data_IF_383890210691
#
_entry.id   IF_383890210691
#
_cell.length_a   1.000
_cell.length_b   1.000
_cell.length_c   1.000
_cell.angle_alpha   90.00
_cell.angle_beta   90.00
_cell.angle_gamma   90.00
#
_symmetry.space_group_name_H-M   'P 1'
#
loop_
_entity.id
_entity.type
_entity.pdbx_description
1 polymer ?
#
# COMPACT_ATOMS: atom_id res chain seq x y z
N UNK A 1 18.95 -9.15 -11.06
CA UNK A 1 17.63 -9.46 -9.97
C UNK A 1 18.13 -9.07 -8.64
N UNK A 2 17.81 -8.00 -8.16
CA UNK A 2 18.15 -7.35 -6.79
C UNK A 2 16.94 -8.31 -6.19
N UNK A 3 17.32 -9.12 -5.13
CA UNK A 3 15.88 -10.01 -4.40
C UNK A 3 15.16 -9.00 -3.45
N UNK A 4 15.65 -7.78 -3.40
CA UNK A 4 14.92 -6.41 -2.98
C UNK A 4 13.57 -5.95 -3.25
N UNK A 5 13.35 -6.35 -4.20
CA UNK A 5 11.88 -5.69 -5.14
C UNK A 5 10.57 -6.64 -4.63
N UNK A 6 10.89 -8.37 -4.31
CA UNK A 6 10.09 -8.89 -4.49
C UNK A 6 9.19 -8.67 -2.60
N UNK A 7 10.42 -7.92 -1.71
CA UNK A 7 9.34 -8.04 -0.35
C UNK A 7 9.13 -6.61 -0.18
N UNK A 8 8.22 -5.81 -1.23
CA UNK A 8 7.35 -4.71 -1.53
C UNK A 8 6.04 -5.24 -2.17
N UNK A 9 5.12 -5.87 -1.62
CA UNK A 9 3.52 -6.20 -1.66
C UNK A 9 2.75 -5.63 -1.84
N UNK A 10 2.21 -5.00 -2.66
CA UNK A 10 1.38 -3.86 -2.95
C UNK A 10 -0.18 -5.10 -3.44
N UNK A 11 -1.54 -4.54 -2.97
CA UNK A 11 -2.73 -4.91 -3.04
C UNK A 11 -3.49 -4.94 -4.30
N UNK A 12 -2.82 -3.69 -5.09
CA UNK A 12 -4.22 -3.64 -6.01
C UNK A 12 -2.87 -2.98 -7.44
N UNK A 13 -3.58 -2.52 -8.42
CA UNK A 13 -2.84 -2.59 -9.52
C UNK A 13 -2.09 -0.24 -9.18
N UNK A 14 -3.29 0.10 -8.46
CA UNK A 14 -3.04 1.67 -8.33
C UNK A 14 -2.11 1.62 -7.21
N UNK A 15 -2.48 0.78 -5.99
CA UNK A 15 -1.06 0.65 -5.13
C UNK A 15 0.27 0.01 -5.85
N UNK A 16 0.03 -0.91 -6.67
CA UNK A 16 1.47 -1.11 -7.33
C UNK A 16 2.17 -0.12 -8.32
N UNK A 17 1.31 0.66 -8.95
CA UNK A 17 2.05 2.01 -9.81
C UNK A 17 1.80 2.98 -8.86
N UNK A 18 1.72 3.38 -7.78
CA UNK A 18 2.30 4.33 -7.08
C UNK A 18 3.56 3.96 -6.13
N UNK A 19 3.68 2.80 -6.13
CA UNK A 19 4.78 2.25 -5.02
C UNK A 19 6.32 2.28 -6.32
N UNK A 20 5.79 1.84 -7.17
CA UNK A 20 6.95 1.74 -8.51
C UNK A 20 7.16 3.12 -9.08
N UNK A 21 5.54 3.93 -9.26
CA UNK A 21 6.12 5.77 -9.06
C UNK A 21 7.48 6.24 -8.37
N UNK A 22 6.74 6.05 -6.81
CA UNK A 22 7.41 6.43 -5.77
C UNK A 22 9.14 6.10 -5.65
N UNK A 23 9.39 4.65 -5.85
CA UNK A 23 10.35 3.90 -5.52
C UNK A 23 11.35 4.20 -7.05
N UNK A 24 10.65 3.93 -8.32
CA UNK A 24 11.57 4.20 -9.54
C UNK A 24 12.13 2.87 -9.56
N UNK A 25 11.17 2.11 -9.46
CA UNK A 25 11.57 0.37 -9.43
C UNK A 25 10.21 -0.07 -10.00
N UNK A 26 10.46 -1.15 -10.98
CA UNK A 26 10.13 -1.72 -11.79
C UNK A 26 9.43 -3.53 -11.31
N UNK A 27 8.40 -3.93 -11.41
CA UNK A 27 8.02 -5.25 -10.66
C UNK A 27 8.12 -4.75 -9.71
N UNK A 28 7.36 -4.47 -8.77
CA UNK A 28 6.89 -4.81 -7.13
C UNK A 28 5.92 -6.30 -7.05
N UNK A 29 6.06 -6.97 -6.34
CA UNK A 29 5.47 -8.29 -5.63
C UNK A 29 3.53 -7.97 -5.69
N UNK A 30 3.16 -7.49 -6.75
CA UNK A 30 1.82 -7.21 -6.58
C UNK A 30 0.94 -8.45 -6.35
N UNK A 31 -0.01 -8.58 -5.88
CA UNK A 31 -0.98 -8.98 -4.89
C UNK A 31 -1.92 -8.74 -5.53
N UNK A 32 -3.03 -9.95 -5.74
CA UNK A 32 -4.57 -9.20 -5.74
C UNK A 32 -5.45 -9.95 -4.40
N UNK A 33 -5.62 -8.41 -3.82
CA UNK A 33 -6.17 -8.37 -2.62
C UNK A 33 -5.23 -8.45 -1.31
N UNK A 34 -6.10 -8.08 0.16
CA UNK A 34 -4.74 -8.09 1.11
C UNK A 34 -4.57 -9.40 1.88
N UNK A 35 -5.51 -10.48 1.71
CA UNK A 35 -5.78 -11.67 1.69
C UNK A 35 -4.16 -12.60 1.38
N UNK A 36 -3.89 -11.91 -0.29
CA UNK A 36 -3.15 -12.45 -1.01
C UNK A 36 -1.45 -11.86 -0.33
N UNK A 37 -1.25 -10.45 0.07
CA UNK A 37 -0.30 -9.93 0.93
C UNK A 37 0.10 -10.37 1.62
N UNK A 38 -1.03 -10.65 2.54
CA UNK A 38 -0.34 -11.35 3.98
C UNK A 38 -0.19 -13.14 3.40
N UNK A 39 -0.77 -13.54 3.19
CA UNK A 39 -0.33 -14.65 2.68
C UNK A 39 1.12 -15.14 2.34
N UNK A 40 1.30 -14.18 1.32
CA UNK A 40 3.18 -13.74 0.55
C UNK A 40 4.11 -13.53 1.82
N UNK A 41 3.39 -12.64 2.24
CA UNK A 41 4.21 -12.63 3.88
C UNK A 41 4.51 -13.73 4.53
N UNK A 42 3.77 -14.29 5.32
CA UNK A 42 3.37 -15.93 5.74
C UNK A 42 4.05 -16.48 5.52
N UNK A 43 4.04 -16.74 4.47
CA UNK A 43 4.54 -17.98 3.27
C UNK A 43 5.53 -17.90 2.81
N UNK A 44 6.14 -17.57 1.92
CA UNK A 44 7.46 -16.86 0.96
C UNK A 44 8.45 -15.77 1.68
N UNK A 45 7.78 -15.62 2.67
CA UNK A 45 8.85 -14.30 2.83
C UNK A 45 8.96 -14.58 4.43
N UNK A 46 7.94 -15.21 5.35
CA UNK A 46 8.06 -15.95 6.88
C UNK A 46 9.13 -15.29 7.34
N UNK A 47 10.27 -15.03 7.01
CA UNK A 47 11.65 -15.17 8.07
C UNK A 47 12.55 -14.27 7.21
N UNK A 48 11.92 -13.33 6.08
CA UNK A 48 12.74 -12.53 5.72
C UNK A 48 11.75 -10.94 5.84
N UNK A 49 12.31 -10.19 5.38
CA UNK A 49 12.23 -8.69 5.23
C UNK A 49 10.50 -8.75 4.47
N UNK A 50 9.27 -8.00 5.34
CA UNK A 50 8.32 -7.92 4.11
C UNK A 50 7.67 -6.68 4.17
N UNK A 51 7.06 -5.59 3.13
CA UNK A 51 6.34 -4.92 3.43
C UNK A 51 5.14 -4.89 2.79
N UNK A 52 3.85 -5.45 3.42
CA UNK A 52 2.75 -4.87 2.75
C UNK A 52 2.26 -3.57 2.53
N UNK A 53 1.77 -3.29 1.16
CA UNK A 53 1.14 -2.22 1.16
C UNK A 53 -0.73 -2.55 0.94
N UNK A 54 -1.79 -1.91 1.70
CA UNK A 54 -3.05 -2.50 1.85
C UNK A 54 -4.01 -1.61 1.93
N UNK A 55 -5.34 -1.51 1.30
CA UNK A 55 -6.25 -0.40 1.92
C UNK A 55 -6.95 -0.87 2.90
N UNK A 56 -7.39 0.33 3.88
CA UNK A 56 -7.72 0.03 5.30
C UNK A 56 -9.53 -0.34 4.63
N UNK A 57 -9.91 -1.52 4.07
CA UNK A 57 -11.23 -1.82 4.08
C UNK A 57 -11.61 -2.40 5.01
N UNK A 58 -12.82 -2.83 5.24
CA UNK A 58 -13.60 -3.01 6.05
C UNK A 58 -13.12 -4.80 6.58
N UNK A 59 -12.60 -5.36 5.82
CA UNK A 59 -12.26 -7.00 6.05
C UNK A 59 -10.88 -7.44 6.22
N UNK A 60 -10.47 -6.57 6.64
CA UNK A 60 -8.84 -7.02 7.78
C UNK A 60 -8.69 -8.74 7.70
N UNK A 61 -7.47 -9.32 7.22
CA UNK A 61 -6.98 -10.28 7.47
C UNK A 61 -6.31 -11.09 8.69
N UNK A 62 -6.75 -11.97 8.81
CA UNK A 62 -6.45 -12.34 10.64
C UNK A 62 -5.12 -11.93 10.96
N UNK A 63 -4.17 -12.02 10.08
CA UNK A 63 -2.48 -11.79 10.34
C UNK A 63 -2.38 -10.55 10.41
N UNK A 64 -3.24 -9.61 9.93
CA UNK A 64 -2.94 -8.10 10.10
C UNK A 64 -3.27 -7.79 11.65
N UNK A 65 -4.05 -8.23 12.47
CA UNK A 65 -4.64 -8.13 13.76
C UNK A 65 -3.22 -8.78 14.78
N UNK A 66 -2.06 -9.05 14.40
CA UNK A 66 -0.75 -9.49 14.94
C UNK A 66 -0.09 -8.44 15.02
N UNK A 67 -0.55 -7.38 13.64
CA UNK A 67 0.77 -6.08 13.78
C UNK A 67 0.32 -4.90 14.80
N UNK A 68 1.36 -4.28 15.24
CA UNK A 68 1.08 -3.43 15.76
C UNK A 68 1.42 -1.93 15.13
N UNK A 69 0.43 -0.56 15.73
CA UNK A 69 0.81 0.32 15.15
C UNK A 69 1.96 0.88 15.83
N UNK A 70 2.87 1.67 14.95
CA UNK A 70 4.12 2.02 15.29
C UNK A 70 3.81 4.03 14.74
N UNK A 71 3.01 4.24 13.74
CA UNK A 71 2.88 5.79 13.16
C UNK A 71 1.09 5.93 13.00
N UNK A 72 0.71 7.15 12.81
CA UNK A 72 -0.18 7.14 12.00
C UNK A 72 -0.45 9.23 11.64
N UNK A 73 -0.16 9.03 9.81
CA UNK A 73 -0.62 10.60 9.70
C UNK A 73 -1.64 10.49 8.55
N UNK A 74 -3.02 11.32 9.20
CA UNK A 74 -4.08 11.66 7.95
C UNK A 74 -4.16 9.90 7.41
N UNK A 75 -3.97 9.85 6.53
CA UNK A 75 -4.06 8.76 5.27
C UNK A 75 -3.71 7.65 5.31
N UNK A 76 -2.64 8.12 5.99
CA UNK A 76 -1.55 6.71 6.01
C UNK A 76 -0.90 6.61 7.97
N UNK A 77 -1.23 4.56 8.06
CA UNK A 77 -0.96 4.29 9.04
C UNK A 77 0.36 2.99 9.18
N UNK A 78 1.51 3.01 9.64
CA UNK A 78 2.36 2.20 9.94
C UNK A 78 2.16 1.32 10.76
N UNK A 79 2.28 -0.06 10.26
CA UNK A 79 2.07 -1.35 11.59
C UNK A 79 3.52 -2.02 11.56
N UNK A 80 3.92 -2.67 12.46
CA UNK A 80 5.01 -3.69 12.26
C UNK A 80 4.52 -4.97 13.44
N UNK A 81 4.96 -5.97 12.92
CA UNK A 81 4.80 -7.04 13.41
C UNK A 81 5.89 -7.42 14.67
N UNK A 82 5.36 -7.57 15.68
CA UNK A 82 5.86 -7.70 17.30
C UNK A 82 7.50 -8.79 16.96
N UNK A 83 7.64 -9.79 16.42
CA UNK A 83 8.01 -11.12 16.37
C UNK A 83 9.27 -11.14 15.22
N UNK A 84 8.33 -10.31 13.87
CA UNK A 84 9.09 -10.41 12.53
C UNK A 84 9.56 -9.18 11.89
N UNK A 85 10.39 -9.39 10.87
CA UNK A 85 10.37 -8.44 10.51
C UNK A 85 9.72 -7.53 9.15
N UNK A 86 8.39 -7.69 9.48
CA UNK A 86 7.64 -7.49 8.69
C UNK A 86 6.66 -5.99 8.66
N UNK A 87 6.14 -5.25 8.44
CA UNK A 87 5.81 -4.08 8.11
C UNK A 87 4.43 -4.06 7.55
N UNK A 88 3.48 -3.26 7.56
CA UNK A 88 2.36 -2.94 6.76
C UNK A 88 2.21 -1.18 6.60
N UNK A 89 2.01 -1.14 5.36
CA UNK A 89 1.68 0.36 5.44
C UNK A 89 0.16 0.26 5.02
N UNK A 90 -0.91 0.76 6.22
CA UNK A 90 -2.34 0.81 6.00
C UNK A 90 -2.37 2.17 5.21
N UNK A 91 -3.47 2.35 3.94
CA UNK A 91 -3.73 3.41 3.80
C UNK A 91 -5.13 3.40 3.20
N UNK A 92 -5.87 4.38 3.48
CA UNK A 92 -7.33 4.64 4.15
C UNK A 92 -7.35 6.47 3.58
N UNK A 93 -9.02 6.37 2.70
CA UNK A 93 -9.75 5.41 2.67
C UNK A 93 -9.42 4.32 1.68
N UNK A 94 -8.81 4.59 0.45
CA UNK A 94 -8.77 4.37 -0.54
C UNK A 94 -6.79 4.89 -0.92
N UNK A 95 -6.08 4.31 -2.34
CA UNK A 95 -4.97 4.82 -2.57
C UNK A 95 -5.67 6.27 -3.50
N UNK A 96 -6.42 5.75 -4.49
CA UNK A 96 -7.23 6.75 -5.36
C UNK A 96 -8.04 8.03 -4.59
N UNK A 97 -8.33 8.23 -3.28
CA UNK A 97 -8.92 9.09 -2.81
C UNK A 97 -7.28 9.28 -1.74
N UNK A 98 -6.32 9.04 -1.99
CA UNK A 98 -5.56 9.43 -1.05
C UNK A 98 -4.75 9.99 -2.05
N UNK A 99 -3.91 9.62 -3.61
CA UNK A 99 -3.45 10.80 -4.14
C UNK A 99 -4.31 12.12 -4.70
N UNK A 100 -6.10 12.28 -4.31
CA UNK A 100 -6.55 13.19 -5.10
C UNK A 100 -6.26 13.97 -3.83
N UNK A 101 -6.61 13.77 -2.35
CA UNK A 101 -6.06 14.52 -1.05
C UNK A 101 -4.31 15.19 -1.44
N UNK A 102 -3.87 14.62 -1.72
CA UNK A 102 -2.09 14.57 -1.91
C UNK A 102 -1.98 15.68 -3.35
N UNK A 103 -2.89 15.54 -3.74
CA UNK A 103 -2.40 16.91 -5.25
C UNK A 103 -3.02 18.04 -4.96
N UNK A 104 -4.13 17.90 -4.17
CA UNK A 104 -5.03 19.21 -3.90
C UNK A 104 -3.93 20.13 -2.37
N UNK A 105 -3.27 19.25 -1.70
CA UNK A 105 -2.52 19.95 -0.28
C UNK A 105 -1.40 20.30 -0.95
N UNK A 106 -0.60 19.67 -2.54
CA UNK A 106 0.58 20.19 -3.05
C UNK A 106 0.37 21.19 -3.88
N UNK A 107 -1.40 21.93 -4.02
CA UNK A 107 -1.38 22.95 -4.63
C UNK A 107 -1.52 22.11 -6.05
N UNK A 108 -1.63 20.82 -7.05
CA UNK A 108 -1.50 20.23 -8.04
C UNK A 108 -2.91 20.08 -8.38
N UNK A 109 -3.36 20.78 -9.37
CA UNK A 109 -4.88 20.87 -9.89
C UNK A 109 -4.79 19.25 -10.89
N UNK A 110 -5.63 18.56 -10.67
CA UNK A 110 -5.71 17.70 -11.53
C UNK A 110 -6.42 17.77 -13.25
N UNK A 111 -7.06 19.01 -13.31
CA UNK A 111 -7.27 19.34 -14.37
C UNK A 111 -6.49 19.88 -15.46
N UNK A 112 -5.44 20.29 -15.04
CA UNK A 112 -4.33 20.69 -15.47
C UNK A 112 -3.69 19.56 -16.33
N UNK A 113 -3.78 18.12 -15.69
CA UNK A 113 -3.48 16.76 -16.81
C UNK A 113 -5.00 16.49 -17.60
N UNK A 114 -5.24 17.23 -17.44
CA UNK A 114 -6.64 16.62 -18.34
C UNK A 114 -7.87 15.18 -17.09
N UNK A 115 -7.54 15.04 -15.84
CA UNK A 115 -8.23 14.46 -14.76
C UNK A 115 -9.49 14.87 -14.29
N UNK A 116 -10.12 13.88 -13.85
CA UNK A 116 -11.48 14.81 -13.17
C UNK A 116 -10.86 14.86 -11.65
N UNK A 117 -11.28 15.67 -11.34
CA UNK A 117 -10.88 16.18 -9.27
C UNK A 117 -12.19 15.30 -8.85
N UNK A 118 -13.03 14.90 -9.11
CA UNK A 118 -14.23 13.86 -8.28
C UNK A 118 -13.77 12.46 -8.36
N UNK A 119 -14.24 11.84 -7.03
CA UNK A 119 -12.97 10.44 -7.15
C UNK A 119 -14.34 9.67 -7.83
N UNK A 120 -15.52 9.79 -8.02
CA UNK A 120 -16.22 8.99 -8.43
C UNK A 120 -16.14 9.09 -10.27
N UNK A 121 -15.29 9.90 -10.27
CA UNK A 121 -14.95 9.53 -12.26
C UNK A 121 -12.99 8.58 -12.04
N UNK A 122 -13.24 8.38 -11.01
CA UNK A 122 -12.21 7.06 -11.26
C UNK A 122 -12.45 5.65 -11.17
N UNK A 123 -13.59 5.94 -11.38
CA UNK A 123 -14.21 4.11 -11.68
C UNK A 123 -14.79 3.75 -12.82
#
# INVERSE_FOLDING_TARGET
MDNKDFCIIPECYIDTNLIETLLSIKRCNHQKGCNNVVKTMEGKLKDGFAVGIVDNDKKQAAYTKEFKEVCKKDSLALYKHPDKPHYLIMISPAVDAFILKSSTEAGVCPEDFKLSPDLDDFI
#
